data_IF_951554681706
#
_entry.id   IF_951554681706
#
_cell.length_a   1.000
_cell.length_b   1.000
_cell.length_c   1.000
_cell.angle_alpha   90.00
_cell.angle_beta   90.00
_cell.angle_gamma   90.00
#
_symmetry.space_group_name_H-M   'P 1'
#
loop_
_entity.id
_entity.type
_entity.pdbx_description
1 polymer ?
#
# COMPACT_ATOMS: atom_id res chain seq x y z
N UNK A 1 27.14 -16.92 6.26
CA UNK A 1 26.20 -17.77 6.38
C UNK A 1 25.32 -17.09 5.86
N UNK A 2 24.45 -17.65 4.66
CA UNK A 2 23.17 -16.81 4.10
C UNK A 2 22.27 -17.68 5.62
N UNK A 3 21.07 -16.87 5.59
CA UNK A 3 19.66 -16.85 6.53
C UNK A 3 18.98 -17.65 5.22
N UNK A 4 18.77 -19.35 6.14
CA UNK A 4 17.71 -20.46 5.38
C UNK A 4 16.92 -21.02 6.73
N UNK A 5 15.97 -19.48 7.05
CA UNK A 5 14.95 -19.88 7.94
C UNK A 5 13.87 -19.88 7.11
N UNK A 6 12.87 -21.34 7.71
CA UNK A 6 11.84 -21.44 7.09
C UNK A 6 10.17 -21.43 7.69
N UNK A 7 9.12 -20.54 7.49
CA UNK A 7 8.35 -20.59 8.78
C UNK A 7 7.21 -21.42 8.12
N UNK A 8 6.68 -22.11 9.44
CA UNK A 8 5.13 -22.97 9.00
C UNK A 8 4.29 -21.59 8.08
N UNK A 9 2.62 -22.73 7.42
CA UNK A 9 2.19 -21.55 6.63
C UNK A 9 1.22 -20.66 7.65
N UNK A 10 0.85 -21.64 8.88
CA UNK A 10 0.21 -21.07 10.26
C UNK A 10 0.87 -19.65 10.64
N UNK A 11 2.07 -19.43 10.37
CA UNK A 11 3.40 -18.74 10.97
C UNK A 11 3.17 -17.51 9.89
N UNK A 12 3.37 -17.70 8.75
CA UNK A 12 3.26 -16.78 7.53
C UNK A 12 1.65 -16.02 7.46
N UNK A 13 0.40 -17.03 7.62
CA UNK A 13 -0.73 -16.53 8.04
C UNK A 13 -0.58 -15.14 8.97
N UNK A 14 -0.03 -16.09 10.35
CA UNK A 14 -0.22 -14.74 11.32
C UNK A 14 0.54 -13.43 11.72
N UNK A 15 1.93 -13.74 10.76
CA UNK A 15 2.32 -12.87 10.02
C UNK A 15 1.80 -11.57 9.49
N UNK A 16 1.11 -11.85 8.38
CA UNK A 16 0.14 -11.25 7.30
C UNK A 16 -1.23 -10.57 7.91
N UNK A 17 -1.73 -11.40 8.46
CA UNK A 17 -2.71 -11.19 9.77
C UNK A 17 -2.42 -9.69 11.02
N UNK A 18 -1.43 -9.62 10.95
CA UNK A 18 -0.70 -8.50 12.07
C UNK A 18 -1.09 -7.39 10.90
N UNK A 19 -0.43 -7.49 9.74
CA UNK A 19 -1.00 -6.05 9.08
C UNK A 19 -2.57 -5.32 8.92
N UNK A 20 -3.15 -6.75 9.15
CA UNK A 20 -4.98 -6.36 9.26
C UNK A 20 -5.18 -5.77 10.62
N UNK A 21 -4.52 -6.22 11.37
CA UNK A 21 -4.83 -5.68 12.71
C UNK A 21 -4.26 -4.12 13.32
N UNK A 22 -2.92 -3.83 12.25
CA UNK A 22 -2.31 -3.00 12.71
C UNK A 22 -3.03 -1.82 12.22
N UNK A 23 -3.10 -1.78 10.72
CA UNK A 23 -3.90 -0.96 9.88
C UNK A 23 -5.10 -0.54 10.77
N UNK A 24 -5.78 -1.43 11.36
CA UNK A 24 -6.93 -1.32 12.41
C UNK A 24 -8.52 -0.74 11.01
N UNK A 25 -9.30 -0.03 12.05
CA UNK A 25 -10.11 0.62 11.03
C UNK A 25 -9.91 1.73 10.21
N UNK A 26 -10.30 1.62 9.37
CA UNK A 26 -10.39 2.94 7.79
C UNK A 26 -8.64 3.80 8.19
N UNK A 27 -7.77 2.82 8.17
CA UNK A 27 -6.53 3.14 6.94
C UNK A 27 -6.59 3.63 5.84
N UNK A 28 -5.35 4.27 5.27
CA UNK A 28 -5.33 4.92 4.00
C UNK A 28 -4.29 4.65 2.89
N UNK A 29 -4.25 4.44 2.25
CA UNK A 29 -3.14 4.55 0.75
C UNK A 29 -2.86 5.44 0.58
N UNK A 30 -1.38 6.45 1.15
CA UNK A 30 -0.73 7.25 0.41
C UNK A 30 0.11 6.88 -1.00
N UNK A 31 -0.12 7.52 -1.95
CA UNK A 31 0.25 7.34 -3.07
C UNK A 31 1.20 7.87 -3.69
N UNK A 32 2.75 7.81 -3.82
CA UNK A 32 3.63 9.38 -3.86
C UNK A 32 4.31 8.80 -5.09
N UNK A 33 4.85 9.67 -5.76
CA UNK A 33 6.39 9.92 -6.48
C UNK A 33 7.40 10.18 -5.77
N UNK A 34 8.85 9.62 -6.61
CA UNK A 34 9.82 9.77 -6.55
C UNK A 34 10.87 8.21 -5.49
N UNK A 35 11.54 8.70 -5.00
CA UNK A 35 12.13 7.60 -3.97
C UNK A 35 11.20 7.03 -3.09
N UNK A 36 10.95 5.77 -2.90
CA UNK A 36 10.28 5.24 -1.53
C UNK A 36 11.36 4.97 -0.63
N UNK A 37 11.31 5.62 1.05
CA UNK A 37 11.72 5.60 2.11
C UNK A 37 12.79 4.17 2.11
N UNK A 38 13.44 3.97 3.47
CA UNK A 38 13.89 2.89 3.84
C UNK A 38 12.94 2.02 4.37
N UNK A 39 11.79 2.74 5.26
CA UNK A 39 10.61 1.83 5.69
C UNK A 39 9.98 2.84 6.27
N UNK A 40 8.58 2.29 6.61
CA UNK A 40 7.58 3.00 6.63
C UNK A 40 7.55 4.03 8.32
N UNK A 41 8.47 3.35 8.88
CA UNK A 41 8.73 4.75 10.10
C UNK A 41 9.84 6.33 9.69
N UNK A 42 10.12 5.96 8.46
CA UNK A 42 11.11 7.20 7.37
C UNK A 42 9.98 8.26 7.19
N UNK A 43 9.98 9.36 8.29
CA UNK A 43 9.41 10.66 7.70
C UNK A 43 8.84 10.70 6.25
N UNK A 44 8.03 11.48 5.73
CA UNK A 44 8.23 11.95 4.23
C UNK A 44 8.75 13.30 4.00
N UNK A 45 9.45 13.67 3.03
CA UNK A 45 10.80 14.83 3.10
C UNK A 45 10.39 15.29 1.75
N UNK A 46 10.74 14.09 0.83
CA UNK A 46 11.18 15.19 -0.83
C UNK A 46 9.83 14.63 -1.43
N UNK A 47 9.04 13.75 -1.60
CA UNK A 47 8.14 13.07 -1.87
C UNK A 47 6.92 13.47 -2.13
N UNK A 48 6.02 14.16 -3.50
CA UNK A 48 4.47 14.07 -3.40
C UNK A 48 3.82 13.59 -3.42
N UNK A 49 2.46 13.98 -2.30
CA UNK A 49 1.42 12.79 -2.41
C UNK A 49 0.59 12.91 -3.10
N UNK A 50 0.58 11.87 -4.32
CA UNK A 50 -0.62 11.87 -5.25
C UNK A 50 -1.53 11.84 -5.47
N UNK A 51 -1.90 10.81 -4.12
CA UNK A 51 -3.74 10.32 -4.13
C UNK A 51 -3.82 9.68 -2.37
N UNK A 52 -4.55 10.34 -2.06
CA UNK A 52 -5.13 9.12 -0.78
C UNK A 52 -6.44 8.64 -0.99
N UNK A 53 -6.59 7.43 -0.88
CA UNK A 53 -7.34 6.38 -1.07
C UNK A 53 -7.71 5.53 0.45
N UNK A 54 -8.92 5.56 0.50
CA UNK A 54 -9.51 5.43 1.47
C UNK A 54 -9.94 3.76 2.07
N UNK A 55 -8.97 3.16 2.57
CA UNK A 55 -9.61 1.29 2.95
C UNK A 55 -10.84 0.90 3.13
N UNK A 56 -11.63 -0.29 2.93
CA UNK A 56 -12.84 -0.66 4.21
C UNK A 56 -12.03 -0.25 5.32
N UNK A 57 -13.51 -0.72 6.34
CA UNK A 57 -13.63 -0.27 7.83
C UNK A 57 -13.22 -1.92 8.78
N UNK A 58 -12.75 -2.39 7.26
CA UNK A 58 -12.22 -3.98 7.31
C UNK A 58 -11.08 -3.95 6.72
N UNK A 59 -9.74 -3.85 7.13
CA UNK A 59 -8.50 -3.95 5.86
C UNK A 59 -8.58 -4.85 4.85
N UNK A 60 -8.94 -6.01 5.37
CA UNK A 60 -8.93 -7.12 4.80
C UNK A 60 -8.87 -8.32 5.00
N UNK A 61 -9.50 -9.50 4.69
CA UNK A 61 -10.10 -10.87 5.04
C UNK A 61 -8.83 -11.84 5.91
N UNK A 62 -8.77 -12.85 6.63
CA UNK A 62 -7.69 -13.44 7.05
C UNK A 62 -6.90 -14.01 5.89
N UNK A 63 -5.61 -13.95 6.04
CA UNK A 63 -4.80 -14.34 4.87
C UNK A 63 -4.88 -15.93 5.47
N UNK A 64 -4.56 -16.10 3.35
CA UNK A 64 -4.21 -17.71 3.02
C UNK A 64 -2.69 -17.70 2.54
N UNK A 65 -2.32 -19.02 2.73
CA UNK A 65 -0.92 -19.23 2.02
C UNK A 65 0.06 -17.96 2.24
N UNK A 66 -0.13 -17.48 3.23
CA UNK A 66 0.79 -16.27 3.45
C UNK A 66 0.85 -15.31 2.57
N UNK A 67 -0.56 -14.68 1.79
CA UNK A 67 -1.31 -13.89 1.44
C UNK A 67 -1.88 -13.43 1.74
N UNK A 68 -1.94 -11.77 2.16
CA UNK A 68 -3.23 -11.30 2.15
C UNK A 68 -3.55 -10.33 1.31
N UNK A 69 -4.93 -10.06 0.79
CA UNK A 69 -5.35 -9.09 -0.14
C UNK A 69 -6.22 -8.15 0.15
N UNK A 70 -5.90 -6.63 0.18
CA UNK A 70 -6.90 -5.85 0.90
C UNK A 70 -8.36 -6.09 0.21
N UNK A 71 -9.31 -5.70 1.13
CA UNK A 71 -10.43 -5.21 0.79
C UNK A 71 -10.58 -4.63 -0.23
N UNK A 72 -12.36 -4.03 -0.81
CA UNK A 72 -12.28 -2.88 -1.76
C UNK A 72 -11.97 -1.80 -1.48
N UNK A 73 -11.26 -1.14 -2.27
CA UNK A 73 -10.40 0.03 -1.80
C UNK A 73 -10.99 1.38 -2.73
N UNK A 74 -11.90 2.34 -1.69
CA UNK A 74 -12.40 3.79 -2.41
C UNK A 74 -11.57 4.52 -2.85
N UNK A 75 -12.01 4.82 -4.62
CA UNK A 75 -10.99 5.70 -5.44
C UNK A 75 -10.73 6.81 -4.64
N UNK A 76 -9.67 7.23 -4.91
CA UNK A 76 -9.27 8.68 -4.25
C UNK A 76 -8.86 9.59 -5.76
N UNK A 77 -8.55 11.07 -5.45
CA UNK A 77 -8.55 11.97 -6.80
C UNK A 77 -7.09 12.13 -6.37
N UNK A 78 -6.51 13.16 -7.44
CA UNK A 78 -5.08 13.38 -7.67
C UNK A 78 -4.95 14.76 -7.13
N UNK A 79 -3.98 14.87 -5.49
CA UNK A 79 -3.74 15.79 -5.23
C UNK A 79 -3.33 17.10 -6.28
N UNK A 80 -2.93 18.49 -5.63
CA UNK A 80 -2.43 19.98 -6.59
C UNK A 80 -0.99 19.18 -6.58
N UNK A 81 0.11 18.62 -6.17
CA UNK A 81 0.94 17.86 -5.70
C UNK A 81 1.36 17.31 -6.94
N UNK A 82 0.32 16.61 -7.75
CA UNK A 82 -0.01 15.99 -9.18
C UNK A 82 0.33 16.84 -10.05
N UNK A 83 0.24 18.24 -10.18
CA UNK A 83 -0.38 19.08 -11.16
C UNK A 83 -0.51 18.37 -12.48
N UNK A 84 -0.48 18.14 -13.56
CA UNK A 84 -0.48 18.27 -15.25
C UNK A 84 -0.65 16.65 -15.21
N UNK A 85 0.43 15.82 -14.59
CA UNK A 85 1.07 14.47 -14.66
C UNK A 85 2.11 14.40 -13.76
N UNK A 86 1.72 13.15 -13.05
CA UNK A 86 3.36 12.62 -12.19
C UNK A 86 3.17 10.72 -12.32
N UNK A 87 4.28 10.17 -11.94
CA UNK A 87 3.86 8.96 -12.29
C UNK A 87 4.33 8.31 -10.62
N UNK A 88 3.01 7.97 -10.11
CA UNK A 88 3.19 7.16 -9.26
C UNK A 88 4.37 5.91 -9.10
N UNK A 89 5.05 5.95 -7.95
CA UNK A 89 6.38 5.10 -7.91
C UNK A 89 6.14 4.15 -6.76
N UNK A 90 5.16 4.82 -5.91
CA UNK A 90 5.14 3.53 -4.12
C UNK A 90 4.23 4.14 -4.04
N UNK A 91 3.72 3.76 -2.62
CA UNK A 91 2.62 4.26 -1.66
C UNK A 91 3.07 3.94 0.04
N UNK A 92 2.31 4.66 0.44
CA UNK A 92 2.40 3.89 1.74
C UNK A 92 0.75 3.50 2.58
N UNK A 93 0.96 2.64 3.04
CA UNK A 93 -0.26 2.09 3.61
C UNK A 93 -0.05 2.78 5.24
N UNK A 94 -1.02 3.32 5.72
CA UNK A 94 -0.87 4.02 7.00
C UNK A 94 -2.41 3.85 7.76
N UNK A 95 -2.13 3.93 9.12
CA UNK A 95 -3.61 4.20 9.97
C UNK A 95 -4.22 5.16 10.01
N UNK A 96 -5.50 5.45 10.52
CA UNK A 96 -6.32 6.13 10.33
C UNK A 96 -5.78 7.10 11.30
N UNK A 97 -4.61 7.07 12.35
CA UNK A 97 -3.88 8.19 12.98
C UNK A 97 -2.68 8.49 12.12
N UNK A 98 -2.52 8.01 11.17
CA UNK A 98 -1.15 8.57 10.42
C UNK A 98 0.28 7.80 10.48
N UNK A 99 -0.12 6.85 11.39
CA UNK A 99 1.17 6.14 11.43
C UNK A 99 1.12 4.97 10.04
N UNK A 100 2.50 5.27 9.36
CA UNK A 100 2.77 3.91 8.46
C UNK A 100 2.69 2.63 8.93
N UNK A 101 2.88 2.27 8.18
CA UNK A 101 2.02 0.25 8.23
C UNK A 101 3.27 -0.46 7.42
N UNK A 102 3.17 -0.07 5.92
CA UNK A 102 3.72 -0.79 5.38
C UNK A 102 3.91 0.18 4.13
N UNK A 103 5.09 0.02 3.31
CA UNK A 103 5.84 0.72 1.82
C UNK A 103 5.60 -0.32 0.88
N UNK A 104 5.32 0.23 -0.36
CA UNK A 104 5.02 -1.05 -0.91
C UNK A 104 5.40 -0.07 -2.44
N UNK A 105 5.38 -1.08 -3.95
CA UNK A 105 5.53 -0.60 -4.68
C UNK A 105 4.00 -0.33 -5.40
N UNK A 106 4.03 0.20 -6.88
CA UNK A 106 3.11 1.20 -7.45
C UNK A 106 3.25 0.68 -9.02
N UNK A 107 2.26 -0.10 -9.62
CA UNK A 107 2.07 -0.33 -10.50
C UNK A 107 1.20 0.03 -11.44
N UNK A 108 0.92 -0.79 -13.37
CA UNK A 108 -0.14 -1.41 -13.76
C UNK A 108 -0.18 -3.05 -13.84
N UNK A 109 0.58 -3.57 -13.39
CA UNK A 109 0.82 -5.19 -12.92
C UNK A 109 2.02 -5.46 -12.15
N UNK A 110 1.67 -6.54 -11.69
CA UNK A 110 3.63 -7.34 -11.06
C UNK A 110 3.71 -6.11 -9.84
N UNK A 111 2.80 -5.07 -9.04
CA UNK A 111 3.24 -4.43 -8.37
C UNK A 111 2.25 -4.79 -6.79
N UNK A 112 2.62 -4.45 -5.78
CA UNK A 112 2.26 -4.73 -4.55
C UNK A 112 0.71 -4.00 -4.04
N UNK A 113 0.55 -2.94 -4.92
CA UNK A 113 -0.99 -2.48 -5.40
C UNK A 113 -1.01 -2.24 -6.81
N UNK A 114 -1.86 -1.98 -7.10
CA UNK A 114 -2.09 -2.02 -9.01
C UNK A 114 -3.30 -1.05 -9.04
N UNK A 115 -2.94 -0.38 -9.94
CA UNK A 115 -3.52 0.99 -9.80
C UNK A 115 -3.78 0.84 -11.46
N UNK A 116 -5.02 1.56 -12.15
CA UNK A 116 -5.08 1.82 -13.80
C UNK A 116 -4.43 2.67 -14.31
N UNK A 117 -3.68 3.69 -13.57
CA UNK A 117 -2.77 3.77 -14.28
C UNK A 117 -1.96 4.76 -13.11
N UNK A 118 -0.90 4.86 -14.04
CA UNK A 118 0.29 5.23 -12.27
C UNK A 118 0.88 6.40 -13.00
N UNK A 119 0.56 6.81 -14.01
CA UNK A 119 0.39 8.75 -14.43
C UNK A 119 -0.96 9.12 -13.54
N UNK A 120 -0.78 9.83 -12.46
CA UNK A 120 -1.67 10.86 -11.76
C UNK A 120 -1.89 12.10 -12.23
N UNK A 121 -2.82 12.84 -12.47
CA UNK A 121 -2.97 14.66 -12.64
C UNK A 121 -3.72 14.46 -11.79
N UNK A 122 -3.62 16.12 -10.97
CA UNK A 122 -5.12 17.01 -10.44
C UNK A 122 -6.43 16.67 -10.82
N UNK A 123 -7.01 16.46 -9.81
CA UNK A 123 -8.44 15.96 -10.01
C UNK A 123 -8.90 14.53 -11.12
N UNK A 124 -8.03 13.97 -11.62
CA UNK A 124 -8.40 12.51 -12.02
C UNK A 124 -8.49 11.58 -10.85
N UNK A 125 -9.31 11.05 -10.95
CA UNK A 125 -9.67 9.62 -10.38
C UNK A 125 -9.06 8.54 -10.48
N UNK A 126 -8.41 8.17 -9.19
CA UNK A 126 -7.37 6.94 -8.97
C UNK A 126 -7.77 5.82 -8.29
N UNK A 127 -8.05 4.80 -9.12
CA UNK A 127 -8.58 3.65 -9.06
C UNK A 127 -8.09 2.17 -8.64
N UNK A 128 -8.03 1.63 -7.69
CA UNK A 128 -7.22 0.52 -7.33
C UNK A 128 -7.97 -0.84 -7.49
N UNK A 129 -7.01 -1.24 -8.76
CA UNK A 129 -7.47 -2.63 -9.23
C UNK A 129 -7.45 -3.60 -8.36
N UNK A 130 -6.16 -3.86 -7.49
CA UNK A 130 -6.25 -4.85 -6.72
C UNK A 130 -4.58 -4.51 -5.71
N UNK A 131 -4.72 -5.05 -4.50
CA UNK A 131 -3.62 -4.98 -3.48
C UNK A 131 -3.50 -5.88 -3.06
N UNK A 132 -2.01 -6.74 -2.50
CA UNK A 132 -1.86 -7.49 -2.46
C UNK A 132 -0.61 -7.76 -1.76
N UNK A 133 -0.39 -8.61 -0.36
CA UNK A 133 0.70 -8.48 0.20
C UNK A 133 0.96 -9.78 0.56
N UNK A 134 2.43 -10.05 0.29
CA UNK A 134 3.09 -11.96 0.38
C UNK A 134 4.03 -11.50 1.08
N UNK A 135 4.33 -11.91 2.30
CA UNK A 135 5.40 -13.26 2.82
C UNK A 135 6.06 -14.22 1.57
N UNK A 136 7.25 -13.43 1.40
CA UNK A 136 8.28 -13.61 0.18
C UNK A 136 8.64 -15.60 0.53
N UNK A 137 7.81 -16.31 0.12
CA UNK A 137 8.60 -18.01 0.50
C UNK A 137 8.31 -18.70 1.30
#
# INVERSE_FOLDING_TARGET
MASNLKFSAALKNAQQAAITTQVGTSGAYDIYDGAQPASPDVAITTQNLLATLSCSSTFAPAPSNGVVTANAISNGTGTAAAGAGKTATWYRLRTSGGAGVVDGTVGTSNADLVLTSTTIAQGQTVSVSSSTYTNGQ
#
